data_IF_801670700303
#
_entry.id   IF_801670700303
#
_cell.length_a   1.000
_cell.length_b   1.000
_cell.length_c   1.000
_cell.angle_alpha   90.00
_cell.angle_beta   90.00
_cell.angle_gamma   90.00
#
_symmetry.space_group_name_H-M   'P 1'
#
loop_
_entity.id
_entity.type
_entity.pdbx_description
1 polymer ?
#
# COMPACT_ATOMS: atom_id res chain seq x y z
N UNK A 1 16.49 -0.60 -9.49
CA UNK A 1 16.08 0.75 -8.63
C UNK A 1 17.29 0.62 -7.40
N UNK A 2 17.39 1.48 -6.61
CA UNK A 2 17.53 1.02 -5.11
C UNK A 2 15.98 1.41 -4.32
N UNK A 3 15.83 0.74 -3.36
CA UNK A 3 14.82 0.60 -2.37
C UNK A 3 14.56 1.44 -1.74
N UNK A 4 15.59 2.42 -1.56
CA UNK A 4 15.66 3.89 -1.64
C UNK A 4 14.97 4.88 -1.78
N UNK A 5 15.29 4.63 -3.86
CA UNK A 5 14.54 5.32 -4.47
C UNK A 5 12.93 5.21 -4.74
N UNK A 6 12.64 3.72 -4.74
CA UNK A 6 11.23 2.98 -4.47
C UNK A 6 10.64 3.98 -3.14
N UNK A 7 11.07 4.06 -2.09
CA UNK A 7 10.75 4.52 -1.04
C UNK A 7 10.11 6.02 -0.95
N UNK A 8 10.68 6.80 -1.79
CA UNK A 8 10.32 8.21 -2.54
C UNK A 8 9.15 8.25 -3.09
N UNK A 9 8.61 6.66 -3.88
CA UNK A 9 7.80 7.16 -4.85
C UNK A 9 5.96 6.61 -3.45
N UNK A 10 6.59 5.97 -2.56
CA UNK A 10 5.40 5.23 -1.57
C UNK A 10 5.46 6.35 -0.73
N UNK A 11 6.79 7.12 0.26
CA UNK A 11 6.30 7.78 1.39
C UNK A 11 6.52 9.42 0.86
N UNK A 12 6.14 10.38 1.04
CA UNK A 12 6.20 11.71 0.23
C UNK A 12 6.38 12.65 1.24
N UNK A 13 6.89 12.16 2.65
CA UNK A 13 8.20 12.96 3.28
C UNK A 13 9.34 11.84 3.60
N UNK A 14 10.44 12.31 2.64
CA UNK A 14 11.92 11.54 2.44
C UNK A 14 12.77 11.88 3.83
N UNK A 15 12.38 13.13 4.65
CA UNK A 15 12.89 13.64 5.60
C UNK A 15 12.64 12.73 6.97
N UNK A 16 11.61 12.53 7.18
CA UNK A 16 10.67 11.82 8.29
C UNK A 16 11.78 10.34 8.06
N UNK A 17 11.02 9.89 7.25
CA UNK A 17 11.57 8.43 6.53
C UNK A 17 13.06 7.91 6.93
N UNK A 18 14.10 9.41 5.95
CA UNK A 18 15.47 9.09 6.50
C UNK A 18 15.76 9.28 7.44
N UNK A 19 15.28 10.13 8.68
CA UNK A 19 15.21 10.15 10.07
C UNK A 19 15.56 8.97 10.49
N UNK A 20 14.05 8.06 10.61
CA UNK A 20 13.84 7.13 10.94
C UNK A 20 14.51 6.17 10.87
N UNK A 21 14.84 5.49 9.60
CA UNK A 21 15.54 4.72 9.16
C UNK A 21 16.99 4.64 9.38
N UNK A 22 17.45 5.85 10.07
CA UNK A 22 18.85 6.11 10.81
C UNK A 22 18.60 5.70 12.51
N UNK A 23 17.67 5.86 12.72
CA UNK A 23 17.35 5.72 14.52
C UNK A 23 16.81 3.81 14.47
N UNK A 24 16.01 3.38 13.56
CA UNK A 24 15.60 2.09 13.79
C UNK A 24 16.15 1.29 12.64
N UNK A 25 17.41 1.40 12.17
CA UNK A 25 18.05 0.39 11.52
C UNK A 25 18.02 -1.22 11.89
N UNK A 26 17.57 -1.93 11.12
CA UNK A 26 17.64 -3.39 11.62
C UNK A 26 18.91 -4.06 10.51
N UNK A 27 18.98 -3.56 9.56
CA UNK A 27 20.19 -4.03 8.86
C UNK A 27 19.33 -4.30 7.40
N UNK A 28 18.16 -5.15 7.61
CA UNK A 28 16.89 -5.14 6.59
C UNK A 28 16.41 -3.92 6.14
N UNK A 29 16.61 -3.05 4.87
CA UNK A 29 16.13 -1.81 4.47
C UNK A 29 14.60 -2.21 4.03
N UNK A 30 14.15 -3.38 3.70
CA UNK A 30 13.02 -3.56 3.54
C UNK A 30 11.70 -3.82 4.89
N UNK A 31 12.44 -4.60 5.58
CA UNK A 31 11.70 -4.30 7.00
C UNK A 31 11.41 -3.20 7.81
N UNK A 32 12.83 -2.25 7.31
CA UNK A 32 12.66 -0.90 8.50
C UNK A 32 11.87 -0.05 7.27
N UNK A 33 11.12 0.03 6.27
CA UNK A 33 10.24 0.54 5.28
C UNK A 33 9.13 0.11 5.45
N UNK A 34 8.84 -1.15 5.59
CA UNK A 34 7.71 -1.60 5.78
C UNK A 34 7.34 -1.11 7.49
N UNK A 35 8.17 -1.20 8.70
CA UNK A 35 7.47 -0.88 9.90
C UNK A 35 7.76 0.75 9.98
N UNK A 36 8.37 1.79 8.78
CA UNK A 36 7.79 2.96 9.04
C UNK A 36 6.60 3.45 8.18
N UNK A 37 5.98 2.43 7.27
CA UNK A 37 5.05 2.79 7.09
C UNK A 37 4.22 2.26 7.97
N UNK A 38 3.76 1.52 8.75
CA UNK A 38 3.03 0.99 9.67
C UNK A 38 3.08 1.92 10.90
N UNK A 39 4.23 2.37 10.95
CA UNK A 39 4.20 3.18 12.68
C UNK A 39 3.69 4.54 11.94
N UNK A 40 4.00 5.56 10.74
CA UNK A 40 3.38 6.60 10.36
C UNK A 40 1.56 6.20 9.72
N UNK A 41 1.16 5.31 9.34
CA UNK A 41 -0.04 4.54 9.28
C UNK A 41 -0.06 5.28 7.65
N UNK A 42 0.98 5.05 6.80
CA UNK A 42 0.82 5.41 4.99
C UNK A 42 0.84 3.85 4.98
N UNK A 43 1.01 3.23 5.61
CA UNK A 43 0.23 1.33 5.06
C UNK A 43 -0.97 0.78 6.02
N UNK A 44 -1.89 0.72 5.26
CA UNK A 44 -2.72 -0.09 5.96
C UNK A 44 -2.22 -2.01 5.86
N UNK A 45 -2.57 -2.30 7.04
CA UNK A 45 -2.40 -3.56 7.44
C UNK A 45 -3.63 -4.94 7.67
N UNK A 46 -3.71 -5.49 6.45
CA UNK A 46 -4.89 -6.52 6.69
C UNK A 46 -4.53 -8.20 6.60
N UNK A 47 -5.35 -8.51 7.41
CA UNK A 47 -5.01 -10.20 7.07
C UNK A 47 -5.65 -10.75 5.71
N UNK A 48 -4.38 -11.86 6.02
CA UNK A 48 -5.22 -12.62 4.33
C UNK A 48 -6.67 -13.01 4.51
N UNK A 49 -7.04 -13.32 5.45
CA UNK A 49 -8.48 -13.91 5.84
C UNK A 49 -9.87 -13.04 5.37
N UNK A 50 -9.16 -12.07 4.78
CA UNK A 50 -10.05 -10.37 5.03
C UNK A 50 -9.54 -9.27 5.62
N UNK A 51 -11.05 -8.22 5.23
CA UNK A 51 -10.76 -7.06 6.34
C UNK A 51 -11.86 -6.91 7.29
N UNK A 52 -11.26 -6.47 8.33
CA UNK A 52 -12.53 -6.36 9.80
C UNK A 52 -12.48 -5.02 9.92
N UNK A 53 -14.01 -4.51 10.06
CA UNK A 53 -14.61 -3.59 10.15
C UNK A 53 -14.07 -2.43 9.24
N UNK A 54 -13.88 -3.19 7.92
CA UNK A 54 -14.01 -1.64 6.89
C UNK A 54 -12.45 -0.83 6.77
N UNK A 55 -11.60 -1.75 7.01
CA UNK A 55 -10.55 -1.04 7.46
C UNK A 55 -9.81 -0.18 6.14
N UNK A 56 -10.10 -0.87 4.75
CA UNK A 56 -9.91 0.00 3.60
C UNK A 56 -10.36 1.39 2.74
N UNK A 57 -11.47 1.15 3.80
CA UNK A 57 -12.85 2.75 3.25
C UNK A 57 -11.87 3.37 4.19
N UNK A 58 -11.99 3.51 5.71
CA UNK A 58 -11.62 4.00 6.85
C UNK A 58 -9.96 4.56 6.39
N UNK A 59 -8.77 3.59 5.65
CA UNK A 59 -7.84 4.52 5.43
C UNK A 59 -7.92 4.86 3.64
N UNK A 60 -8.69 5.12 3.26
CA UNK A 60 -9.07 5.77 2.23
C UNK A 60 -9.46 7.39 2.48
N UNK A 61 -10.08 7.04 3.42
CA UNK A 61 -10.80 8.46 4.73
C UNK A 61 -9.40 9.07 4.87
N UNK A 62 -9.01 8.34 6.12
CA UNK A 62 -7.71 9.23 6.82
C UNK A 62 -6.76 9.70 5.93
N UNK A 63 -6.32 9.01 4.52
CA UNK A 63 -5.54 9.20 3.49
C UNK A 63 -6.10 10.59 3.24
N UNK A 64 -7.56 10.94 2.59
CA UNK A 64 -8.10 12.09 2.34
C UNK A 64 -7.74 13.17 2.79
N UNK A 65 -8.01 13.06 4.70
CA UNK A 65 -8.08 14.06 5.01
C UNK A 65 -6.47 14.45 5.31
N UNK A 66 -5.48 13.50 5.22
CA UNK A 66 -4.33 13.38 5.71
C UNK A 66 -3.41 14.14 4.66
N UNK A 67 -4.32 14.30 3.58
CA UNK A 67 -3.47 15.02 2.01
C UNK A 67 -4.35 16.16 1.52
N UNK A 68 -5.35 16.21 2.12
CA UNK A 68 -6.80 17.17 1.85
C UNK A 68 -7.01 17.35 0.18
N UNK A 69 -7.12 16.28 0.22
CA UNK A 69 -7.83 15.84 -1.14
C UNK A 69 -9.13 14.81 -1.57
N UNK A 70 -9.69 14.60 -2.20
CA UNK A 70 -10.89 13.54 -2.45
C UNK A 70 -10.97 13.05 -3.79
N UNK A 71 -10.67 11.21 -2.92
CA UNK A 71 -10.00 10.06 -4.04
C UNK A 71 -11.54 9.28 -4.25
N UNK A 72 -12.66 9.68 -3.43
CA UNK A 72 -13.67 8.37 -3.42
C UNK A 72 -14.78 9.64 -3.22
N UNK A 73 -16.09 9.80 -3.81
CA UNK A 73 -17.05 10.30 -3.24
C UNK A 73 -17.81 9.22 -2.37
N UNK A 74 -18.90 9.81 -1.54
CA UNK A 74 -19.81 8.67 -0.12
C UNK A 74 -20.40 7.72 -1.18
N UNK A 75 -20.54 7.83 -2.10
CA UNK A 75 -21.40 7.11 -2.75
C UNK A 75 -20.83 5.61 -2.81
N UNK A 76 -19.54 5.86 -3.54
CA UNK A 76 -18.73 5.16 -4.06
C UNK A 76 -17.88 4.23 -2.65
N UNK A 77 -17.37 5.22 -1.33
CA UNK A 77 -16.79 4.18 -0.50
C UNK A 77 -18.13 3.38 -0.01
N UNK A 78 -19.57 4.31 0.13
CA UNK A 78 -20.85 3.18 0.51
C UNK A 78 -20.72 1.76 -0.07
N UNK A 79 -20.75 2.21 -1.45
CA UNK A 79 -20.83 0.76 -2.33
C UNK A 79 -19.47 -0.48 -1.84
N UNK A 80 -18.05 0.49 -1.37
CA UNK A 80 -17.59 -0.19 -1.39
C UNK A 80 -17.72 -1.37 -0.06
N UNK A 81 -18.26 -0.84 0.71
CA UNK A 81 -17.97 -1.00 2.64
C UNK A 81 -19.04 -2.04 2.20
N UNK A 82 -20.01 -2.33 1.51
CA UNK A 82 -21.18 -3.18 1.00
C UNK A 82 -20.72 -4.18 0.28
N UNK A 83 -19.52 -3.71 -0.40
CA UNK A 83 -19.19 -4.87 -1.38
C UNK A 83 -18.71 -6.03 -0.14
N UNK A 84 -19.26 -7.66 -1.25
CA UNK A 84 -18.91 -9.10 -0.14
C UNK A 84 -17.69 -9.71 -1.55
N UNK A 85 -16.55 -9.76 -0.86
CA UNK A 85 -15.47 -10.36 -1.38
C UNK A 85 -15.57 -12.23 -0.82
N UNK A 86 -14.44 -12.70 -1.68
CA UNK A 86 -14.34 -14.29 -1.27
C UNK A 86 -12.72 -13.90 -0.46
N UNK A 87 -12.07 -13.09 -1.65
CA UNK A 87 -10.47 -12.79 -1.41
C UNK A 87 -10.33 -11.75 -1.11
N UNK A 88 -9.22 -10.89 -0.71
CA UNK A 88 -9.16 -9.56 -0.40
C UNK A 88 -8.34 -8.56 -1.70
N UNK A 89 -8.02 -9.49 -3.20
CA UNK A 89 -7.15 -9.05 -4.21
C UNK A 89 -8.54 -8.30 -4.37
N UNK A 90 -9.80 -9.05 -4.68
CA UNK A 90 -11.05 -8.88 -5.39
C UNK A 90 -11.79 -7.22 -5.32
N UNK A 91 -11.41 -7.12 -3.50
CA UNK A 91 -12.11 -6.24 -3.09
C UNK A 91 -10.89 -4.73 -3.31
N UNK A 92 -9.27 -5.48 -3.54
CA UNK A 92 -8.56 -3.93 -4.02
C UNK A 92 -8.72 -3.51 -5.37
N UNK A 93 -9.08 -4.73 -6.14
CA UNK A 93 -9.56 -4.52 -7.44
C UNK A 93 -10.68 -3.39 -7.28
N UNK A 94 -11.93 -3.54 -7.10
CA UNK A 94 -13.54 -2.55 -6.82
C UNK A 94 -12.90 -1.52 -5.97
N UNK A 95 -11.63 -1.74 -5.25
CA UNK A 95 -11.13 0.00 -4.80
C UNK A 95 -10.51 0.72 -5.78
N UNK A 96 -9.30 -0.19 -6.78
CA UNK A 96 -9.11 0.44 -7.67
C UNK A 96 -9.99 1.54 -8.63
N UNK A 97 -10.97 0.70 -9.27
CA UNK A 97 -12.02 1.08 -10.20
C UNK A 97 -12.15 2.70 -9.26
N UNK A 98 -12.51 2.71 -7.95
CA UNK A 98 -12.99 4.17 -7.23
C UNK A 98 -11.74 4.92 -7.69
N UNK A 99 -10.42 4.79 -7.36
CA UNK A 99 -9.35 5.41 -7.06
C UNK A 99 -8.82 6.05 -8.68
N UNK A 100 -9.30 5.18 -9.91
CA UNK A 100 -8.49 5.36 -10.98
C UNK A 100 -9.09 6.46 -11.89
N UNK A 101 -10.19 7.18 -11.61
CA UNK A 101 -10.51 8.20 -12.14
C UNK A 101 -9.94 9.46 -11.58
N UNK A 102 -9.15 9.38 -10.63
CA UNK A 102 -8.38 10.75 -9.77
C UNK A 102 -6.77 10.34 -9.68
N UNK A 103 -6.41 9.28 -10.32
CA UNK A 103 -5.04 9.19 -10.83
C UNK A 103 -4.16 8.48 -9.70
N UNK A 104 -5.00 7.90 -8.80
CA UNK A 104 -4.68 6.99 -7.53
C UNK A 104 -4.54 5.59 -7.51
N UNK A 105 -4.29 4.99 -6.89
CA UNK A 105 -4.21 3.37 -6.82
C UNK A 105 -3.83 3.12 -6.03
N UNK A 106 -4.36 1.83 -5.14
CA UNK A 106 -4.18 0.64 -3.84
C UNK A 106 -2.88 -0.29 -4.40
N UNK A 107 -2.06 -0.42 -3.69
CA UNK A 107 -0.57 -1.28 -4.15
C UNK A 107 -0.74 -2.07 -2.86
N UNK A 108 -0.27 -3.40 -3.24
CA UNK A 108 0.49 -4.48 -2.30
C UNK A 108 1.79 -4.34 -2.33
N UNK A 109 2.41 -4.08 -1.37
CA UNK A 109 3.37 -3.86 -0.79
C UNK A 109 4.35 -5.34 -0.06
N UNK A 110 5.16 -5.77 -1.21
CA UNK A 110 5.12 -7.28 -0.80
C UNK A 110 5.79 -7.81 0.78
N UNK A 111 5.64 -8.69 1.51
CA UNK A 111 6.06 -8.94 2.62
C UNK A 111 5.95 -10.50 2.94
N UNK A 112 6.84 -11.14 4.20
CA UNK A 112 7.00 -12.52 4.46
C UNK A 112 5.69 -13.25 4.94
N UNK A 113 4.94 -12.10 5.84
CA UNK A 113 3.76 -12.67 6.83
C UNK A 113 2.83 -13.20 6.36
N UNK A 114 1.38 -13.37 6.94
CA UNK A 114 0.35 -13.67 7.11
C UNK A 114 -1.05 -12.64 6.42
N UNK A 115 -0.21 -11.77 5.85
CA UNK A 115 -0.83 -10.76 5.76
C UNK A 115 -0.81 -9.71 4.65
N UNK A 116 -1.33 -8.80 4.47
CA UNK A 116 -1.25 -7.78 3.23
C UNK A 116 -0.84 -6.50 3.67
N UNK A 117 0.37 -5.57 3.05
CA UNK A 117 0.34 -4.48 3.31
C UNK A 117 0.14 -3.31 2.38
N UNK A 118 -1.20 -2.72 2.61
CA UNK A 118 -1.58 -1.61 1.51
C UNK A 118 -1.05 -0.13 1.51
N UNK A 119 -0.69 0.73 0.10
CA UNK A 119 -0.40 1.96 0.56
C UNK A 119 -1.23 2.43 -0.73
N UNK A 120 -1.33 3.44 -0.64
CA UNK A 120 -2.29 4.57 -1.86
C UNK A 120 -0.59 5.60 -2.34
N UNK A 121 -0.95 4.97 -3.69
CA UNK A 121 0.13 6.06 -4.58
C UNK A 121 -0.62 6.58 -5.97
N UNK A 122 0.17 7.39 -6.39
CA UNK A 122 -0.28 8.11 -7.61
C UNK A 122 0.45 7.56 -9.25
N UNK A 123 -0.52 7.09 -9.92
CA UNK A 123 -0.27 5.83 -11.04
C UNK A 123 0.94 6.21 -11.68
N UNK A 124 1.17 7.71 -12.26
CA UNK A 124 1.90 8.02 -13.15
C UNK A 124 3.36 7.19 -12.26
N UNK A 125 3.18 7.35 -11.36
CA UNK A 125 4.35 6.25 -10.47
C UNK A 125 4.68 4.52 -10.87
N UNK A 126 3.47 3.79 -11.20
CA UNK A 126 2.89 2.36 -11.46
C UNK A 126 4.19 1.37 -11.94
N UNK A 127 4.87 2.41 -13.73
CA UNK A 127 5.69 1.62 -14.13
C UNK A 127 6.82 1.10 -12.94
N UNK A 128 6.95 2.31 -12.38
CA UNK A 128 8.39 2.69 -11.61
C UNK A 128 8.25 1.82 -9.85
N UNK A 129 6.94 1.28 -9.67
CA UNK A 129 7.01 0.10 -8.23
C UNK A 129 7.10 -0.71 -8.91
N UNK A 130 6.15 -1.05 -9.89
CA UNK A 130 6.06 -2.34 -10.14
C UNK A 130 7.28 -3.53 -10.82
N UNK A 131 7.93 -2.77 -10.86
CA UNK A 131 9.52 -3.20 -11.81
C UNK A 131 10.59 -3.90 -10.88
N UNK A 132 10.81 -3.43 -9.54
CA UNK A 132 11.22 -4.04 -8.72
C UNK A 132 10.80 -4.95 -7.28
N UNK A 133 11.77 -6.03 -7.33
CA UNK A 133 11.83 -7.33 -5.72
C UNK A 133 12.15 -6.40 -4.84
N UNK A 134 11.67 -6.14 -3.94
CA UNK A 134 12.03 -5.59 -2.69
C UNK A 134 12.09 -6.90 -1.85
N UNK A 135 11.55 -7.92 -1.73
CA UNK A 135 11.68 -8.84 -0.55
C UNK A 135 12.58 -10.20 -1.15
N UNK A 136 13.11 -10.14 -0.76
CA UNK A 136 14.75 -11.04 -1.16
C UNK A 136 14.67 -12.73 -0.55
N UNK A 137 13.74 -13.32 -0.84
CA UNK A 137 13.46 -14.70 -0.54
C UNK A 137 13.22 -15.20 -1.72
N UNK A 138 14.30 -16.53 -1.99
CA UNK A 138 13.82 -17.10 -3.02
C UNK A 138 13.07 -18.65 -2.72
N UNK A 139 11.83 -18.72 -1.52
CA UNK A 139 10.87 -19.30 -1.86
C UNK A 139 9.67 -19.14 -2.35
N UNK A 140 9.60 -17.59 -2.16
CA UNK A 140 8.35 -16.95 -2.55
C UNK A 140 8.47 -16.63 -3.78
N UNK A 141 7.14 -17.07 -4.59
CA UNK A 141 7.26 -16.29 -6.04
C UNK A 141 7.60 -15.07 -6.70
N UNK A 142 8.16 -14.99 -7.50
CA UNK A 142 8.61 -13.87 -7.70
C UNK A 142 7.61 -12.59 -7.84
N UNK A 143 6.50 -12.99 -8.38
CA UNK A 143 5.53 -11.55 -8.12
C UNK A 143 4.96 -11.27 -7.03
N UNK A 144 5.35 -12.12 -5.85
CA UNK A 144 4.91 -11.91 -4.61
C UNK A 144 5.88 -11.48 -3.60
N UNK A 145 6.81 -11.23 -4.52
CA UNK A 145 8.44 -10.55 -3.68
C UNK A 145 8.26 -8.66 -4.40
N UNK A 146 7.56 -8.37 -5.26
CA UNK A 146 7.12 -7.08 -6.04
C UNK A 146 6.49 -6.42 -5.14
N UNK A 147 6.15 -5.50 -6.04
CA UNK A 147 5.05 -4.26 -5.46
C UNK A 147 3.91 -4.95 -6.39
N UNK A 148 2.50 -5.34 -6.10
CA UNK A 148 1.27 -5.88 -7.12
C UNK A 148 0.35 -4.45 -7.08
N UNK A 149 -0.47 -4.24 -8.32
CA UNK A 149 -1.46 -3.38 -8.69
C UNK A 149 -2.28 -4.14 -8.94
N UNK A 150 -3.40 -4.56 -8.45
CA UNK A 150 -4.78 -5.10 -9.19
C UNK A 150 -5.87 -4.25 -9.85
N UNK A 151 -5.72 -4.51 -11.04
CA UNK A 151 -6.92 -3.59 -12.04
C UNK A 151 -7.63 -4.69 -12.65
#
# INVERSE_FOLDING_TARGET
MSLKEIAQYIFNDSKEMETFLQENRSGDLHEDLLKYGLTTKQFLYVDFKGEDYQEIVNFILDYEAAHDIELAVQEELEQLEAFQYEFLPEKIKETNKILLPKGYGLFTYPNSGDFYALFIAKLENLTILLQEELLFDDYIPFQERCIQYYS
#
